data_IF_928967095030
#
_entry.id   IF_928967095030
#
_cell.length_a   1.000
_cell.length_b   1.000
_cell.length_c   1.000
_cell.angle_alpha   90.00
_cell.angle_beta   90.00
_cell.angle_gamma   90.00
#
_symmetry.space_group_name_H-M   'P 1'
#
loop_
_entity.id
_entity.type
_entity.pdbx_description
1 polymer ?
#
# COMPACT_ATOMS: atom_id res chain seq x y z
N UNK A 1 -11.30 -8.81 3.00
CA UNK A 1 -11.18 -7.53 4.14
C UNK A 1 -10.69 -6.53 2.32
N UNK A 2 -10.90 -5.24 2.95
CA UNK A 2 -10.24 -3.99 2.29
C UNK A 2 -9.24 -3.17 3.09
N UNK A 3 -8.21 -2.70 2.42
CA UNK A 3 -7.06 -2.11 2.91
C UNK A 3 -6.57 -0.70 2.14
N UNK A 4 -6.89 0.37 2.96
CA UNK A 4 -6.44 1.66 2.18
C UNK A 4 -5.01 1.83 3.04
N UNK A 5 -4.44 2.05 1.89
CA UNK A 5 -2.89 2.58 2.40
C UNK A 5 -2.37 4.12 1.56
N UNK A 6 -1.85 4.49 1.93
CA UNK A 6 -0.95 5.92 1.50
C UNK A 6 -0.20 6.44 1.95
N UNK A 7 0.80 6.65 1.19
CA UNK A 7 2.09 7.46 1.20
C UNK A 7 2.25 8.84 0.88
N UNK A 8 2.41 9.76 2.31
CA UNK A 8 2.86 11.51 2.62
C UNK A 8 4.25 11.41 2.36
N UNK A 9 5.08 11.98 1.57
CA UNK A 9 6.53 12.83 1.69
C UNK A 9 5.99 14.26 2.33
N UNK A 10 6.66 14.28 3.61
CA UNK A 10 6.81 15.83 4.60
C UNK A 10 8.30 16.21 4.52
N UNK A 11 8.16 17.60 3.93
CA UNK A 11 9.10 18.60 4.35
C UNK A 11 9.35 18.21 5.93
N UNK A 12 10.46 18.15 6.40
CA UNK A 12 10.92 18.51 7.68
C UNK A 12 11.63 19.73 8.03
N UNK A 13 10.46 20.88 8.87
CA UNK A 13 10.84 22.38 9.22
C UNK A 13 9.85 22.96 10.40
N UNK A 14 10.32 23.93 10.34
CA UNK A 14 8.99 24.79 11.48
C UNK A 14 7.43 24.48 11.32
N UNK A 15 7.06 24.02 9.36
CA UNK A 15 6.09 23.81 9.47
C UNK A 15 6.00 22.51 8.04
N UNK A 16 5.17 21.59 8.76
CA UNK A 16 5.44 20.38 7.71
C UNK A 16 4.67 20.79 6.54
N UNK A 17 5.36 20.63 5.66
CA UNK A 17 4.58 20.90 3.92
C UNK A 17 4.45 19.36 3.11
N UNK A 18 3.54 18.87 2.73
CA UNK A 18 3.22 17.72 1.70
C UNK A 18 3.94 18.21 0.71
N UNK A 19 4.54 16.88 0.46
CA UNK A 19 5.90 16.74 -0.74
C UNK A 19 5.05 16.38 -1.98
N UNK A 20 4.51 16.99 -3.13
CA UNK A 20 4.16 16.06 -4.21
C UNK A 20 2.42 15.65 -4.37
N UNK A 21 2.12 14.71 -4.79
CA UNK A 21 0.48 14.12 -4.45
C UNK A 21 0.99 12.89 -3.73
N UNK A 22 0.22 12.97 -2.38
CA UNK A 22 -0.12 11.85 -1.81
C UNK A 22 -0.37 10.50 -2.72
N UNK A 23 0.52 9.64 -2.35
CA UNK A 23 -0.33 7.83 -3.35
C UNK A 23 -1.31 7.40 -2.47
N UNK A 24 -2.41 6.99 -2.20
CA UNK A 24 -3.60 6.63 -1.89
C UNK A 24 -3.91 5.71 -2.73
N UNK A 25 -3.82 4.56 -2.46
CA UNK A 25 -3.83 3.38 -3.43
C UNK A 25 -5.02 2.28 -1.99
N UNK A 26 -5.49 1.61 -2.71
CA UNK A 26 -6.63 0.69 -1.98
C UNK A 26 -6.89 -1.01 -2.58
N UNK A 27 -6.72 -1.67 -1.69
CA UNK A 27 -6.53 -3.09 -1.64
C UNK A 27 -7.86 -4.03 -1.05
N UNK A 28 -8.30 -4.74 -2.28
CA UNK A 28 -9.47 -6.28 -1.59
C UNK A 28 -9.04 -7.21 -2.09
N UNK A 29 -8.98 -7.99 -0.72
CA UNK A 29 -9.09 -8.90 -0.58
C UNK A 29 -9.90 -10.24 -0.70
N UNK A 30 -10.45 -11.05 -1.26
CA UNK A 30 -12.07 -11.32 -1.45
C UNK A 30 -11.35 -13.13 -1.57
N UNK A 31 -12.38 -14.67 -0.68
CA UNK A 31 -12.17 -14.80 -0.64
C UNK A 31 -13.44 -16.07 -1.44
N UNK A 32 -13.21 -16.55 -2.30
CA UNK A 32 -14.27 -17.08 -3.30
C UNK A 32 -13.82 -18.48 -3.57
N UNK A 33 -15.03 -19.27 -3.72
CA UNK A 33 -15.31 -20.87 -3.97
C UNK A 33 -15.82 -20.86 -5.92
N UNK A 34 -15.52 -21.59 -6.46
CA UNK A 34 -15.65 -21.88 -7.65
C UNK A 34 -16.09 -23.20 -8.02
N UNK A 35 -16.86 -23.75 -9.06
CA UNK A 35 -16.36 -25.15 -9.67
C UNK A 35 -16.18 -25.30 -11.28
N UNK A 36 -15.78 -24.09 -11.65
CA UNK A 36 -14.85 -23.78 -12.61
C UNK A 36 -13.23 -24.66 -12.79
N UNK A 37 -13.69 -25.42 -14.16
CA UNK A 37 -12.45 -26.63 -14.18
C UNK A 37 -11.35 -26.11 -14.65
N UNK A 38 -11.31 -24.44 -15.05
CA UNK A 38 -10.63 -23.49 -15.75
C UNK A 38 -9.73 -23.28 -14.92
N UNK A 39 -10.35 -22.97 -13.63
CA UNK A 39 -9.57 -22.13 -12.88
C UNK A 39 -8.47 -23.49 -11.91
N UNK A 40 -7.45 -23.50 -12.01
CA UNK A 40 -6.71 -24.78 -11.31
C UNK A 40 -6.70 -24.26 -10.08
N UNK A 41 -6.68 -24.78 -8.60
CA UNK A 41 -6.82 -24.37 -7.61
C UNK A 41 -4.93 -25.12 -6.96
N UNK A 42 -4.08 -24.01 -6.68
CA UNK A 42 -2.98 -24.64 -6.63
C UNK A 42 -2.92 -25.45 -5.23
N UNK A 43 -4.12 -24.58 -3.97
CA UNK A 43 -4.53 -25.32 -3.06
C UNK A 43 -5.39 -26.62 -3.79
N UNK A 44 -4.90 -27.96 -3.69
CA UNK A 44 -5.67 -29.37 -3.88
C UNK A 44 -6.37 -29.30 -2.93
N UNK A 45 -6.15 -29.80 -1.68
CA UNK A 45 -6.94 -29.72 -0.26
C UNK A 45 -7.92 -28.65 0.25
N UNK A 46 -7.95 -28.04 -0.33
CA UNK A 46 -9.02 -26.58 0.14
C UNK A 46 -9.86 -25.92 -1.28
N UNK A 47 -10.55 -25.97 -1.71
CA UNK A 47 -11.60 -25.24 -3.14
C UNK A 47 -11.58 -24.51 -2.86
N UNK A 48 -10.68 -23.18 -2.30
CA UNK A 48 -11.07 -22.54 -2.22
C UNK A 48 -9.80 -21.28 -2.51
N UNK A 49 -10.28 -19.76 -3.23
CA UNK A 49 -9.25 -19.12 -4.25
C UNK A 49 -9.53 -17.94 -3.54
N UNK A 50 -8.61 -17.01 -3.48
CA UNK A 50 -8.58 -15.60 -3.39
C UNK A 50 -7.64 -14.90 -4.12
N UNK A 51 -9.19 -13.99 -3.98
CA UNK A 51 -8.82 -12.73 -5.34
C UNK A 51 -8.15 -11.90 -4.80
N UNK A 52 -7.07 -10.54 -4.72
CA UNK A 52 -6.87 -9.78 -4.43
C UNK A 52 -6.82 -8.37 -5.56
N UNK A 53 -7.89 -7.82 -5.90
CA UNK A 53 -7.74 -6.48 -6.06
C UNK A 53 -6.77 -5.63 -6.02
N UNK A 54 -5.46 -4.99 -6.78
CA UNK A 54 -4.91 -3.70 -6.44
C UNK A 54 -5.71 -2.13 -7.20
N UNK A 55 -6.33 -1.68 -6.93
CA UNK A 55 -7.10 -0.34 -7.61
C UNK A 55 -7.72 -1.29 -8.38
N UNK A 56 -8.77 -1.78 -8.50
CA UNK A 56 -9.98 -2.32 -9.20
C UNK A 56 -9.34 -3.21 -10.25
N UNK A 57 -7.66 -3.89 -10.73
CA UNK A 57 -7.27 -4.75 -11.22
C UNK A 57 -7.50 -6.11 -10.51
N UNK A 58 -7.87 -6.63 -10.91
CA UNK A 58 -8.09 -8.48 -10.13
C UNK A 58 -6.81 -9.43 -10.50
N UNK A 59 -6.15 -9.69 -9.43
CA UNK A 59 -5.06 -11.04 -9.35
C UNK A 59 -5.67 -12.22 -8.74
N UNK A 60 -5.66 -13.24 -9.12
CA UNK A 60 -5.51 -14.53 -8.41
C UNK A 60 -4.60 -15.23 -8.02
N UNK A 61 -4.42 -14.72 -6.84
CA UNK A 61 -3.17 -15.34 -6.03
C UNK A 61 -3.43 -17.10 -5.88
N UNK A 62 -1.80 -17.65 -5.58
CA UNK A 62 -1.92 -19.03 -6.24
C UNK A 62 -1.42 -19.69 -4.87
N UNK A 63 0.00 -18.88 -4.01
CA UNK A 63 -0.21 -19.35 -2.96
C UNK A 63 -0.43 -18.16 -1.70
N UNK A 64 -0.40 -18.92 -0.40
CA UNK A 64 -0.66 -17.87 0.47
C UNK A 64 0.34 -17.25 0.74
N UNK A 65 1.10 -17.25 0.29
CA UNK A 65 3.22 -16.12 0.25
C UNK A 65 2.40 -15.02 -0.49
N UNK A 66 1.99 -15.32 -2.21
CA UNK A 66 1.61 -14.47 -3.00
C UNK A 66 -0.02 -13.32 -2.81
N UNK A 67 -0.44 -13.81 -1.70
CA UNK A 67 -1.93 -12.93 -1.38
C UNK A 67 -0.88 -12.54 -0.26
N UNK A 68 -0.08 -12.70 0.49
CA UNK A 68 0.67 -11.79 1.95
C UNK A 68 1.07 -10.71 0.65
N UNK A 69 1.93 -11.19 -0.09
CA UNK A 69 3.10 -9.82 -0.93
C UNK A 69 2.26 -9.02 -1.85
N UNK A 70 0.96 -9.76 -2.61
CA UNK A 70 0.08 -8.83 -3.72
C UNK A 70 -1.04 -8.14 -2.21
N UNK A 71 -1.40 -8.05 -1.21
CA UNK A 71 -2.10 -7.58 -0.58
C UNK A 71 -1.52 -6.79 0.77
N UNK A 72 -0.12 -7.28 1.04
CA UNK A 72 0.14 -6.17 2.64
C UNK A 72 1.50 -5.66 1.96
N UNK A 73 2.11 -5.94 1.18
CA UNK A 73 3.64 -5.23 0.19
C UNK A 73 3.47 -4.42 -0.51
N UNK A 74 4.65 -3.49 -0.38
CA UNK A 74 3.66 -2.13 -1.63
C UNK A 74 5.57 -1.50 -1.31
N UNK A 75 5.48 -1.70 -3.01
CA UNK A 75 6.60 -0.70 -3.53
C UNK A 75 5.93 0.06 -4.16
N UNK A 76 5.55 1.92 -4.03
CA UNK A 76 5.26 3.00 -4.79
C UNK A 76 6.32 3.74 -5.22
N UNK A 77 7.05 4.05 -6.44
CA UNK A 77 7.79 5.36 -7.16
C UNK A 77 7.32 6.77 -6.37
N UNK A 78 8.25 7.44 -5.71
CA UNK A 78 7.67 8.55 -5.89
C UNK A 78 8.29 9.64 -6.49
N UNK A 79 8.08 10.27 -7.24
CA UNK A 79 8.65 11.33 -8.23
C UNK A 79 7.82 12.34 -8.21
N UNK A 80 9.18 13.87 -7.48
CA UNK A 80 8.48 15.30 -7.75
C UNK A 80 9.62 15.97 -7.98
N UNK A 81 8.97 17.53 -7.93
CA UNK A 81 10.37 18.25 -9.25
C UNK A 81 10.86 18.88 -8.09
N UNK A 82 12.39 18.83 -8.44
CA UNK A 82 13.08 19.39 -7.28
C UNK A 82 13.00 21.06 -7.01
N UNK A 83 12.25 21.86 -8.34
CA UNK A 83 11.34 22.97 -7.78
C UNK A 83 10.37 23.36 -6.63
N UNK A 84 10.02 22.23 -6.62
CA UNK A 84 9.01 22.34 -5.74
C UNK A 84 9.49 22.27 -4.37
N UNK A 85 10.85 21.87 -3.92
CA UNK A 85 11.47 21.93 -2.59
C UNK A 85 12.32 23.34 -2.48
N UNK A 86 12.48 24.01 -3.58
CA UNK A 86 13.67 25.22 -3.27
C UNK A 86 14.80 25.12 -3.28
N UNK A 87 15.92 25.86 -3.79
CA UNK A 87 17.26 26.05 -3.12
C UNK A 87 17.28 26.19 -2.01
N UNK A 88 18.63 24.94 -1.34
CA UNK A 88 19.57 25.01 -0.31
C UNK A 88 19.01 23.72 0.84
N UNK A 89 18.99 23.26 2.16
CA UNK A 89 19.37 22.19 2.53
C UNK A 89 17.59 21.93 3.28
N UNK A 90 17.09 20.43 2.64
CA UNK A 90 15.99 20.23 3.27
C UNK A 90 15.67 19.11 3.67
N UNK A 91 14.74 18.77 4.92
CA UNK A 91 14.82 17.35 5.46
C UNK A 91 13.32 16.94 4.91
N UNK A 92 13.34 15.99 4.22
CA UNK A 92 12.57 14.84 3.80
C UNK A 92 12.09 13.59 4.72
N UNK A 93 10.82 13.53 5.24
CA UNK A 93 10.10 12.35 5.90
C UNK A 93 9.58 11.78 5.04
N UNK A 94 9.25 10.41 4.49
CA UNK A 94 8.11 9.69 4.55
C UNK A 94 7.18 9.20 5.42
N UNK A 95 6.04 9.10 5.36
CA UNK A 95 4.90 9.03 6.23
C UNK A 95 3.67 8.02 5.65
N UNK A 96 3.20 6.78 6.28
CA UNK A 96 3.14 5.59 5.86
C UNK A 96 1.88 5.13 6.77
N UNK A 97 0.69 5.57 6.33
CA UNK A 97 -0.49 5.25 6.66
C UNK A 97 -1.17 3.98 6.35
N UNK A 98 -2.06 2.82 7.34
CA UNK A 98 -2.59 1.37 6.34
C UNK A 98 -4.18 1.83 7.51
N UNK A 99 -5.12 1.69 7.30
CA UNK A 99 -6.30 1.24 7.37
C UNK A 99 -7.26 0.21 6.71
N UNK A 100 -7.51 -0.31 7.40
CA UNK A 100 -8.53 -1.41 7.34
C UNK A 100 -10.24 -1.42 8.04
N UNK A 101 -11.32 -1.70 7.05
CA UNK A 101 -12.71 -1.74 7.79
C UNK A 101 -12.50 -3.40 8.61
N UNK A 102 -13.82 -3.36 9.53
CA UNK A 102 -14.71 -4.31 10.25
C UNK A 102 -14.53 -5.60 9.27
N UNK A 103 -13.59 -7.03 9.71
CA UNK A 103 -13.89 -8.25 8.64
C UNK A 103 -14.27 -8.70 10.53
N UNK A 104 -14.90 -10.33 9.86
CA UNK A 104 -15.26 -11.57 10.63
C UNK A 104 -14.05 -11.85 11.37
N UNK A 105 -12.91 -11.43 11.05
CA UNK A 105 -11.56 -12.37 11.61
C UNK A 105 -10.70 -11.13 12.19
N UNK A 106 -11.24 -9.78 12.02
CA UNK A 106 -10.40 -8.65 11.77
C UNK A 106 -11.28 -7.35 12.73
N UNK A 107 -11.05 -6.65 13.97
CA UNK A 107 -11.36 -5.55 14.21
C UNK A 107 -11.16 -4.08 13.06
N UNK A 108 -11.74 -3.10 12.93
CA UNK A 108 -11.66 -1.98 12.31
C UNK A 108 -10.59 -1.63 13.09
N UNK A 109 -9.31 -1.24 12.27
CA UNK A 109 -8.18 -0.47 12.95
C UNK A 109 -7.23 0.26 11.75
N UNK A 110 -6.00 1.29 12.28
CA UNK A 110 -5.57 2.20 11.55
C UNK A 110 -3.74 1.73 12.49
N UNK A 111 -2.99 2.06 11.26
CA UNK A 111 -1.40 2.16 11.39
C UNK A 111 -0.87 3.01 10.70
N UNK A 112 -0.17 3.72 11.69
CA UNK A 112 0.92 5.16 11.20
C UNK A 112 1.76 4.96 11.44
N UNK A 113 2.87 4.92 10.53
CA UNK A 113 4.64 5.37 10.51
C UNK A 113 5.07 6.24 9.95
N UNK A 114 6.13 7.22 10.70
CA UNK A 114 6.87 7.71 9.63
C UNK A 114 8.29 7.21 9.55
N UNK A 115 8.92 7.64 8.90
CA UNK A 115 10.71 7.42 8.37
C UNK A 115 11.77 8.07 8.53
N UNK A 116 12.86 7.20 8.83
CA UNK A 116 13.73 8.61 9.06
C UNK A 116 13.97 10.28 8.77
N UNK A 117 14.35 10.97 8.88
CA UNK A 117 14.69 11.91 8.12
C UNK A 117 15.64 11.91 6.87
N UNK A 118 15.75 12.55 6.47
CA UNK A 118 16.80 12.39 4.86
C UNK A 118 17.02 13.86 4.85
N UNK A 119 18.39 14.49 4.83
CA UNK A 119 18.55 15.83 4.44
C UNK A 119 18.80 15.77 2.90
N UNK A 120 18.67 16.61 1.96
CA UNK A 120 18.78 16.64 0.38
C UNK A 120 18.96 17.87 0.34
N UNK A 121 20.25 18.59 -0.71
CA UNK A 121 20.86 19.78 -0.45
C UNK A 121 20.68 20.27 -1.91
N UNK A 122 19.78 20.78 -2.01
CA UNK A 122 19.67 21.29 -3.85
C UNK A 122 20.44 22.78 -4.15
N UNK A 123 21.50 22.93 -4.81
CA UNK A 123 22.47 23.84 -5.63
C UNK A 123 21.61 24.90 -6.66
#
# INVERSE_FOLDING_TARGET
MKLKYGIKLAKGGLRKHELGKSIDTYRKASIFWTRNPKLVNPMKERKIWVQVAKNFEPFIALTEEDVRKEFFDFEEKFVFKALELGTGNHKISAEAFASWETHPYIKKGDAKNQSSEIEISIN
#
